data_IF_819233066462
#
_entry.id   IF_819233066462
#
_cell.length_a   1.000
_cell.length_b   1.000
_cell.length_c   1.000
_cell.angle_alpha   90.00
_cell.angle_beta   90.00
_cell.angle_gamma   90.00
#
_symmetry.space_group_name_H-M   'P 1'
#
loop_
_entity.id
_entity.type
_entity.pdbx_description
1 polymer ?
#
# COMPACT_ATOMS: atom_id res chain seq x y z
N UNK A 1 -12.26 4.42 2.57
CA UNK A 1 -12.26 3.52 4.12
C UNK A 1 -10.65 3.35 4.14
N UNK A 2 -9.77 3.61 4.89
CA UNK A 2 -8.01 2.91 5.38
C UNK A 2 -8.41 1.67 6.10
N UNK A 3 -7.35 0.59 5.82
CA UNK A 3 -7.45 -0.56 5.72
C UNK A 3 -6.13 -0.75 6.47
N UNK A 4 -5.22 -0.67 7.44
CA UNK A 4 -4.14 -0.50 8.12
C UNK A 4 -3.73 -2.00 8.81
N UNK A 5 -3.21 -2.68 8.35
CA UNK A 5 -2.29 -3.74 9.40
C UNK A 5 -1.62 -2.75 9.97
N UNK A 6 -1.57 -2.36 11.40
CA UNK A 6 -0.47 -2.32 12.55
C UNK A 6 0.50 -2.85 12.83
N UNK A 7 0.49 -3.93 12.73
CA UNK A 7 1.32 -5.01 13.19
C UNK A 7 3.05 -4.65 12.09
N UNK A 8 2.11 -4.27 10.77
CA UNK A 8 2.90 -4.29 9.44
C UNK A 8 3.95 -2.84 9.21
N UNK A 9 3.50 -2.10 10.44
CA UNK A 9 3.97 -0.63 10.23
C UNK A 9 5.48 -0.48 10.61
N UNK A 10 6.29 -0.35 10.16
CA UNK A 10 7.66 -0.62 10.54
C UNK A 10 8.56 -2.03 10.78
N UNK A 11 7.60 -2.91 10.60
CA UNK A 11 8.20 -3.87 10.93
C UNK A 11 8.98 -4.84 10.25
N UNK A 12 9.00 -4.14 8.80
CA UNK A 12 9.99 -4.89 7.25
C UNK A 12 9.80 -6.33 7.21
N UNK A 13 8.13 -6.75 7.29
CA UNK A 13 7.58 -7.95 7.15
C UNK A 13 6.55 -7.95 5.87
N UNK A 14 6.55 -6.29 5.04
CA UNK A 14 5.91 -6.14 3.59
C UNK A 14 4.35 -6.03 4.51
N UNK A 15 3.41 -5.32 2.95
CA UNK A 15 2.08 -5.56 3.31
C UNK A 15 1.15 -6.96 3.37
N UNK A 16 0.15 -6.18 4.56
CA UNK A 16 -0.54 -7.61 4.75
C UNK A 16 -1.42 -7.94 3.47
N UNK A 17 -1.64 -8.20 2.71
CA UNK A 17 -2.15 -8.15 1.23
C UNK A 17 -3.53 -9.34 0.93
N UNK A 18 -3.40 -10.12 1.72
CA UNK A 18 -3.87 -10.90 1.87
C UNK A 18 -5.72 -10.96 3.26
N UNK A 19 -5.21 -9.68 3.95
CA UNK A 19 -6.21 -9.23 4.89
C UNK A 19 -6.78 -8.11 4.31
N UNK A 20 -5.93 -7.67 3.59
CA UNK A 20 -6.93 -6.08 2.53
C UNK A 20 -7.50 -6.98 1.84
N UNK A 21 -7.37 -8.17 1.03
CA UNK A 21 -7.66 -8.14 -0.43
C UNK A 21 -9.39 -8.73 0.54
N UNK A 22 -9.48 -9.54 1.80
CA UNK A 22 -10.50 -10.10 2.37
C UNK A 22 -11.55 -9.01 2.62
N UNK A 23 -10.77 -7.63 3.07
CA UNK A 23 -12.00 -6.65 3.46
C UNK A 23 -12.26 -5.83 2.37
N UNK A 24 -11.61 -6.06 1.17
CA UNK A 24 -11.62 -5.20 -0.16
C UNK A 24 -12.99 -6.38 -0.75
N UNK A 25 -12.32 -7.15 -0.76
CA UNK A 25 -14.39 -8.05 -1.34
C UNK A 25 -15.25 -7.42 -0.78
N UNK A 26 -15.23 -7.35 0.69
CA UNK A 26 -16.74 -6.97 1.46
C UNK A 26 -16.85 -5.40 1.61
N UNK A 27 -15.72 -4.60 0.75
CA UNK A 27 -15.94 -3.08 0.48
C UNK A 27 -17.46 -2.70 -0.11
N UNK A 28 -17.33 -3.26 -1.36
CA UNK A 28 -18.54 -3.22 -2.24
C UNK A 28 -18.02 -1.83 -3.07
N UNK A 29 -18.58 -1.39 -3.40
CA UNK A 29 -18.36 0.02 -3.68
C UNK A 29 -17.40 1.41 -3.39
N UNK A 30 -16.89 1.36 -2.05
CA UNK A 30 -16.09 2.04 -1.56
C UNK A 30 -14.93 1.45 -1.69
N UNK A 31 -14.45 3.26 -2.25
CA UNK A 31 -12.78 3.24 -2.11
C UNK A 31 -11.87 3.21 -0.69
N UNK A 32 -10.95 1.96 -1.24
CA UNK A 32 -10.07 1.30 -0.34
C UNK A 32 -9.06 1.74 -0.38
N UNK A 33 -8.25 2.42 1.02
CA UNK A 33 -6.78 2.51 0.59
C UNK A 33 -5.87 1.78 1.54
N UNK A 34 -5.28 1.28 1.29
CA UNK A 34 -4.43 -0.05 2.04
C UNK A 34 -3.49 1.07 2.91
N UNK A 35 -2.73 0.26 3.89
CA UNK A 35 -1.55 1.11 4.90
C UNK A 35 -0.97 -0.09 5.21
N UNK A 36 0.41 0.43 5.62
CA UNK A 36 1.72 -0.19 6.27
C UNK A 36 2.06 -1.17 5.83
N UNK A 37 3.06 -1.20 6.34
CA UNK A 37 4.57 -2.54 6.04
C UNK A 37 4.97 -2.63 4.35
N UNK A 38 4.89 -1.24 3.53
CA UNK A 38 5.59 -1.14 2.33
C UNK A 38 7.18 -0.92 2.59
N UNK A 39 7.54 -1.77 1.95
CA UNK A 39 9.17 -1.73 2.10
C UNK A 39 10.03 -1.25 1.07
N UNK A 40 9.54 -1.80 0.12
CA UNK A 40 11.04 -1.54 -1.61
C UNK A 40 9.43 -1.50 -2.93
N UNK A 41 10.19 -1.66 -4.10
CA UNK A 41 9.42 -1.70 -5.17
C UNK A 41 8.09 -2.45 -5.56
N UNK A 42 9.25 -4.08 -5.07
CA UNK A 42 8.13 -5.30 -4.88
C UNK A 42 6.79 -5.01 -4.27
N UNK A 43 6.97 -4.54 -3.31
CA UNK A 43 5.73 -4.14 -2.64
C UNK A 43 4.83 -3.14 -2.99
N UNK A 44 5.26 -1.67 -3.25
CA UNK A 44 4.67 -1.12 -3.91
C UNK A 44 3.84 -1.38 -5.31
N UNK A 45 4.19 -2.80 -6.09
CA UNK A 45 3.96 -2.91 -7.57
C UNK A 45 3.14 -4.19 -6.77
N UNK A 46 3.24 -5.15 -5.85
CA UNK A 46 2.10 -6.04 -4.87
C UNK A 46 0.93 -5.25 -4.69
N UNK A 47 1.16 -3.90 -3.94
CA UNK A 47 -0.04 -3.11 -3.67
C UNK A 47 -0.59 -2.87 -3.98
N UNK A 48 0.06 -2.21 -5.79
CA UNK A 48 -0.70 -1.25 -7.23
C UNK A 48 -2.21 -2.59 -7.25
N UNK A 49 -1.43 -3.83 -7.68
CA UNK A 49 -2.18 -5.32 -7.92
C UNK A 49 -3.56 -5.32 -7.22
N UNK A 50 -3.36 -5.14 -5.85
CA UNK A 50 -4.75 -5.15 -5.11
C UNK A 50 -6.06 -4.85 -4.88
N UNK A 51 -5.76 -4.01 -6.07
CA UNK A 51 -7.10 -3.19 -6.25
C UNK A 51 -7.55 -2.40 -5.45
N UNK A 52 -6.39 -1.46 -4.77
CA UNK A 52 -6.37 -0.72 -3.65
C UNK A 52 -6.47 0.75 -4.69
N UNK A 53 -7.52 1.69 -4.11
CA UNK A 53 -7.53 2.96 -4.61
C UNK A 53 -5.99 3.62 -4.56
N UNK A 54 -5.42 3.50 -3.10
CA UNK A 54 -4.62 4.48 -3.26
C UNK A 54 -3.14 3.37 -1.66
N UNK A 55 -2.44 3.52 -1.39
CA UNK A 55 -1.08 2.39 -0.27
C UNK A 55 -0.73 4.17 0.48
N UNK A 56 -1.09 4.05 2.08
CA UNK A 56 -0.39 5.00 2.70
C UNK A 56 1.06 4.54 3.40
N UNK A 57 2.02 5.45 2.64
CA UNK A 57 3.62 5.09 2.76
C UNK A 57 4.37 5.91 4.30
N UNK A 58 4.32 5.55 5.10
CA UNK A 58 5.28 6.21 6.34
C UNK A 58 7.22 5.63 6.26
N UNK A 59 7.12 4.43 7.30
CA UNK A 59 8.20 4.02 7.72
C UNK A 59 9.28 3.63 6.27
N UNK A 60 9.18 3.13 4.94
CA UNK A 60 10.36 2.79 4.38
C UNK A 60 10.40 4.64 3.38
N UNK A 61 9.73 5.40 4.15
CA UNK A 61 10.23 6.99 3.40
C UNK A 61 10.98 7.61 4.32
N UNK A 62 10.31 7.37 5.83
CA UNK A 62 11.61 8.21 6.42
C UNK A 62 12.80 7.49 6.74
N UNK A 63 12.60 6.46 6.69
CA UNK A 63 14.23 5.28 6.53
C UNK A 63 14.67 5.60 5.62
N UNK A 64 14.70 6.22 3.70
CA UNK A 64 14.78 6.72 2.91
C UNK A 64 15.19 5.52 2.21
N UNK A 65 14.61 4.42 2.11
CA UNK A 65 14.46 2.85 1.44
C UNK A 65 13.91 3.13 0.42
N UNK A 66 12.70 4.52 0.44
CA UNK A 66 11.75 4.76 -0.92
C UNK A 66 11.91 6.51 -0.76
N UNK A 67 12.36 6.31 -2.05
CA UNK A 67 12.09 8.24 -2.52
C UNK A 67 10.18 8.79 -2.41
N UNK A 68 10.28 9.48 -2.67
CA UNK A 68 8.73 10.02 -3.03
C UNK A 68 8.31 9.65 -4.51
N UNK A 69 9.67 9.76 -5.47
CA UNK A 69 9.07 9.43 -6.90
C UNK A 69 9.40 8.53 -6.97
N UNK A 70 9.59 7.01 -6.23
CA UNK A 70 9.22 6.14 -6.39
C UNK A 70 7.94 5.69 -6.29
N UNK A 71 7.40 6.15 -5.17
CA UNK A 71 5.81 6.14 -4.41
C UNK A 71 4.98 6.79 -5.61
N UNK A 72 5.15 7.83 -6.34
CA UNK A 72 4.52 8.47 -6.91
C UNK A 72 4.05 7.43 -8.53
N UNK A 73 2.79 6.92 -8.88
CA UNK A 73 2.15 6.95 -10.15
C UNK A 73 2.41 8.21 -11.02
N UNK A 74 3.53 8.38 -12.15
CA UNK A 74 2.66 9.00 -13.27
C UNK A 74 1.33 9.06 -13.90
N UNK A 75 0.58 9.54 -14.14
CA UNK A 75 -0.77 9.47 -14.56
C UNK A 75 -0.41 10.15 -16.06
N UNK A 76 -0.25 8.98 -16.63
CA UNK A 76 0.01 9.13 -18.31
C UNK A 76 -1.66 9.06 -18.79
N UNK A 77 -2.34 10.04 -18.26
CA UNK A 77 -3.21 9.91 -19.01
C UNK A 77 -3.47 10.28 -20.69
N UNK A 78 -3.69 9.34 -21.31
CA UNK A 78 -4.49 9.30 -22.71
C UNK A 78 -4.62 7.84 -23.51
#
# INVERSE_FOLDING_TARGET
MIVMTLDQVGADAGPDLDTFNLIHAQAGQRSIIGAGGIRHRDDLDAAARSGAHAWLIASALHDGRLRTADATRSDAAA
#
